data_IF_999740548351
#
_entry.id   IF_999740548351
#
_cell.length_a   1.000
_cell.length_b   1.000
_cell.length_c   1.000
_cell.angle_alpha   90.00
_cell.angle_beta   90.00
_cell.angle_gamma   90.00
#
_symmetry.space_group_name_H-M   'P 1'
#
loop_
_entity.id
_entity.type
_entity.pdbx_description
1 polymer ?
#
# COMPACT_ATOMS: atom_id res chain seq x y z
N UNK A 1 11.11 20.74 -8.28
CA UNK A 1 10.40 20.29 -9.34
C UNK A 1 9.70 19.01 -8.51
N UNK A 2 8.50 19.27 -8.84
CA UNK A 2 7.81 17.42 -8.10
C UNK A 2 7.69 16.57 -9.81
N UNK A 3 8.31 15.73 -9.19
CA UNK A 3 8.40 14.02 -10.15
C UNK A 3 7.43 13.14 -9.77
N UNK A 4 6.31 13.60 -10.75
CA UNK A 4 5.20 12.78 -10.67
C UNK A 4 5.63 11.24 -11.17
N UNK A 5 5.99 10.27 -9.86
CA UNK A 5 6.40 9.15 -10.72
C UNK A 5 4.79 8.62 -10.84
N UNK A 6 4.92 7.69 -12.08
CA UNK A 6 3.51 6.97 -12.77
C UNK A 6 4.06 5.45 -12.05
N UNK A 7 3.37 4.97 -10.88
CA UNK A 7 3.39 3.13 -10.77
C UNK A 7 3.21 2.86 -12.01
N UNK A 8 3.78 1.89 -12.73
CA UNK A 8 4.37 0.82 -13.28
C UNK A 8 2.81 -0.01 -13.02
N UNK A 9 1.53 0.37 -13.90
CA UNK A 9 0.76 -0.38 -13.97
C UNK A 9 0.96 -2.24 -14.81
N UNK A 10 2.05 -2.61 -14.37
CA UNK A 10 2.65 -3.66 -14.75
C UNK A 10 2.40 -5.23 -14.04
N UNK A 11 1.36 -5.05 -12.80
CA UNK A 11 0.89 -5.77 -11.89
C UNK A 11 -0.59 -5.83 -12.21
N UNK A 12 -1.29 -7.21 -12.08
CA UNK A 12 -2.77 -7.17 -11.64
C UNK A 12 -3.37 -6.37 -10.62
N UNK A 13 -2.76 -5.76 -9.56
CA UNK A 13 -3.07 -5.29 -8.85
C UNK A 13 -3.50 -6.40 -7.39
N UNK A 14 -3.66 -7.35 -7.51
CA UNK A 14 -4.25 -8.24 -6.63
C UNK A 14 -3.60 -8.65 -5.34
N UNK A 15 -2.16 -7.80 -5.20
CA UNK A 15 -1.61 -8.40 -4.15
C UNK A 15 -1.53 -7.39 -2.81
N UNK A 16 -2.37 -5.88 -3.26
CA UNK A 16 -2.61 -5.77 -1.87
C UNK A 16 -4.21 -5.45 -1.93
N UNK A 17 -4.91 -6.19 -2.92
CA UNK A 17 -6.51 -6.40 -2.23
C UNK A 17 -6.44 -7.96 -1.61
N UNK A 18 -5.61 -8.75 -2.01
CA UNK A 18 -5.32 -9.59 -1.28
C UNK A 18 -5.15 -9.29 0.27
N UNK A 19 -4.32 -8.76 0.49
CA UNK A 19 -3.48 -8.33 1.86
C UNK A 19 -4.73 -7.42 2.63
N UNK A 20 -5.19 -6.86 1.94
CA UNK A 20 -6.43 -5.62 2.66
C UNK A 20 -7.83 -6.81 3.02
N UNK A 21 -7.73 -7.87 2.31
CA UNK A 21 -9.02 -8.73 2.42
C UNK A 21 -8.14 -9.53 4.45
N UNK A 22 -7.48 -9.30 4.11
CA UNK A 22 -6.57 -10.70 5.58
C UNK A 22 -6.67 -9.44 6.48
N UNK A 23 -6.75 -8.09 6.42
CA UNK A 23 -6.80 -7.50 7.43
C UNK A 23 -8.57 -7.20 7.73
N UNK A 24 -8.52 -6.95 7.18
CA UNK A 24 -10.38 -6.86 7.18
C UNK A 24 -10.66 -8.08 8.18
N UNK A 25 -10.61 -9.07 7.61
CA UNK A 25 -10.60 -10.43 8.47
C UNK A 25 -10.58 -10.53 9.91
N UNK A 26 -9.62 -10.04 10.15
CA UNK A 26 -8.46 -10.11 11.18
C UNK A 26 -8.98 -8.82 12.27
N UNK A 27 -9.99 -8.16 11.90
CA UNK A 27 -10.08 -6.73 12.39
C UNK A 27 -9.07 -5.61 12.53
N UNK A 28 -8.15 -5.65 11.67
CA UNK A 28 -6.88 -4.86 11.72
C UNK A 28 -6.87 -3.56 10.16
N UNK A 29 -6.35 -2.89 10.16
CA UNK A 29 -6.63 -1.88 9.80
C UNK A 29 -5.48 -1.54 8.59
N UNK A 30 -5.48 -1.28 7.44
CA UNK A 30 -4.02 -1.10 6.65
C UNK A 30 -3.97 0.07 5.73
N UNK A 31 -2.75 0.84 6.11
CA UNK A 31 -2.59 2.33 5.52
C UNK A 31 -1.74 2.14 4.46
N UNK A 32 -1.55 3.25 4.03
CA UNK A 32 -0.18 3.57 3.08
C UNK A 32 -0.05 4.68 2.89
N UNK A 33 1.47 5.54 3.22
CA UNK A 33 1.89 6.77 3.02
C UNK A 33 3.41 6.34 2.20
N UNK A 34 3.80 7.89 1.98
CA UNK A 34 4.62 8.03 1.23
C UNK A 34 6.02 8.15 2.49
N UNK A 35 7.00 7.44 2.50
CA UNK A 35 8.46 7.69 3.35
C UNK A 35 9.33 8.73 2.73
N UNK A 36 9.21 9.43 4.12
CA UNK A 36 10.50 10.76 3.78
C UNK A 36 11.61 10.44 3.28
N UNK A 37 11.94 9.18 3.31
CA UNK A 37 13.36 8.79 3.04
C UNK A 37 13.07 8.16 1.40
N UNK A 38 11.85 8.32 0.82
CA UNK A 38 11.65 7.84 -0.43
C UNK A 38 10.76 6.26 -0.36
N UNK A 39 9.90 6.12 -1.55
CA UNK A 39 9.00 4.81 -1.92
C UNK A 39 8.25 4.82 -0.62
N UNK A 40 7.55 3.42 -0.69
CA UNK A 40 6.02 3.88 0.02
C UNK A 40 6.49 3.14 1.32
N UNK A 41 5.62 3.28 2.51
CA UNK A 41 5.21 2.50 4.20
C UNK A 41 3.90 1.94 4.36
N UNK A 42 3.85 0.77 3.76
CA UNK A 42 2.90 0.30 4.47
C UNK A 42 2.66 -0.20 5.85
N UNK A 43 1.47 0.04 6.60
CA UNK A 43 1.26 0.32 8.27
C UNK A 43 0.04 -0.76 8.37
N UNK A 44 0.24 -1.42 9.38
CA UNK A 44 -1.23 -2.25 9.74
C UNK A 44 -1.12 -2.25 11.43
N UNK A 45 -2.44 -1.94 11.52
CA UNK A 45 -2.97 -1.85 13.15
C UNK A 45 -3.89 -2.94 13.56
N UNK A 46 -4.05 -3.52 14.90
CA UNK A 46 -4.88 -4.53 15.08
C UNK A 46 -5.80 -3.95 15.98
#
# INVERSE_FOLDING_TARGET
QAHTYEANKSGSGLGLSIAKTLCDLLGAQITAQNNPSGGAQIIIEF
#
